data_IF_247430514481
#
_entry.id   IF_247430514481
#
_cell.length_a   1.000
_cell.length_b   1.000
_cell.length_c   1.000
_cell.angle_alpha   90.00
_cell.angle_beta   90.00
_cell.angle_gamma   90.00
#
_symmetry.space_group_name_H-M   'P 1'
#
loop_
_entity.id
_entity.type
_entity.pdbx_description
1 polymer ?
#
# COMPACT_ATOMS: atom_id res chain seq x y z
N UNK A 1 27.61 -1.41 -32.16
CA UNK A 1 26.80 -0.41 -31.40
C UNK A 1 25.87 -1.23 -30.61
N UNK A 2 26.31 -2.19 -29.56
CA UNK A 2 25.00 -2.76 -28.57
C UNK A 2 24.15 -1.89 -27.80
N UNK A 3 23.05 -1.57 -28.01
CA UNK A 3 21.75 -0.30 -27.13
C UNK A 3 22.29 -1.22 -26.14
N UNK A 4 22.55 -0.33 -24.81
CA UNK A 4 22.39 -0.63 -23.53
C UNK A 4 20.67 -0.21 -23.43
N UNK A 5 20.23 -0.97 -23.56
CA UNK A 5 18.95 -1.36 -22.90
C UNK A 5 18.96 -0.95 -20.78
N UNK A 6 19.12 -0.04 -20.18
CA UNK A 6 18.98 0.44 -19.32
C UNK A 6 17.62 -0.42 -18.65
N UNK A 7 17.96 -1.61 -17.83
CA UNK A 7 16.20 -1.85 -17.54
C UNK A 7 16.62 -1.09 -16.30
N UNK A 8 15.22 -0.20 -16.76
CA UNK A 8 14.97 0.75 -15.77
C UNK A 8 14.14 0.51 -14.41
N UNK A 9 14.73 0.36 -13.45
CA UNK A 9 14.66 -0.47 -12.04
C UNK A 9 13.35 0.71 -11.64
N UNK A 10 12.17 0.04 -11.02
CA UNK A 10 10.74 0.73 -10.82
C UNK A 10 11.01 2.17 -10.02
N UNK A 11 10.53 3.36 -10.30
CA UNK A 11 11.00 4.74 -9.55
C UNK A 11 10.20 4.23 -8.07
N UNK A 12 11.99 4.60 -7.02
CA UNK A 12 11.44 4.78 -5.72
C UNK A 12 10.85 5.64 -5.23
N UNK A 13 9.17 5.73 -5.02
CA UNK A 13 8.51 7.18 -4.99
C UNK A 13 7.86 6.83 -3.68
N UNK A 14 7.86 7.78 -2.77
CA UNK A 14 7.26 7.41 -1.18
C UNK A 14 6.66 8.80 -0.92
N UNK A 15 5.57 9.14 -0.39
CA UNK A 15 4.65 10.01 0.42
C UNK A 15 4.71 9.79 2.16
N UNK A 16 5.11 10.79 2.97
CA UNK A 16 5.12 10.75 3.67
C UNK A 16 4.19 11.51 4.44
N UNK A 17 3.39 10.99 5.23
CA UNK A 17 2.45 11.85 6.34
C UNK A 17 2.41 12.23 7.30
N UNK A 18 2.81 12.85 7.88
CA UNK A 18 3.28 14.18 9.50
C UNK A 18 2.06 14.14 9.53
N UNK A 19 1.54 13.38 11.17
CA UNK A 19 0.39 14.11 11.69
C UNK A 19 0.71 14.75 12.82
N UNK A 20 -0.01 15.86 13.44
CA UNK A 20 -0.08 17.04 14.58
C UNK A 20 0.34 15.92 15.18
N UNK A 21 0.13 14.97 15.47
CA UNK A 21 0.42 13.92 16.91
C UNK A 21 1.96 13.51 16.78
N UNK A 22 3.05 14.01 15.45
CA UNK A 22 3.69 13.42 15.48
C UNK A 22 4.00 12.00 14.78
N UNK A 23 3.07 11.51 14.51
CA UNK A 23 2.85 10.36 13.88
C UNK A 23 3.05 9.83 12.47
N UNK A 24 4.26 9.14 11.91
CA UNK A 24 4.44 9.36 10.34
C UNK A 24 4.46 7.83 9.71
N UNK A 25 3.10 8.14 8.95
CA UNK A 25 2.23 7.65 7.98
C UNK A 25 2.98 7.09 6.35
N UNK A 26 3.15 6.50 5.74
CA UNK A 26 4.10 5.96 4.51
C UNK A 26 3.23 5.64 3.25
N UNK A 27 3.43 6.52 2.17
CA UNK A 27 2.70 5.41 0.73
C UNK A 27 3.38 5.41 -0.21
N UNK A 28 3.67 4.04 -0.28
CA UNK A 28 4.93 4.12 -1.95
C UNK A 28 4.48 3.49 -3.01
N UNK A 29 5.19 4.09 -3.94
CA UNK A 29 5.00 3.46 -5.33
C UNK A 29 5.10 1.67 -5.45
N UNK A 30 6.08 1.15 -4.77
CA UNK A 30 6.11 -0.03 -4.59
C UNK A 30 5.05 -1.06 -3.79
N UNK A 31 4.30 -0.21 -2.83
CA UNK A 31 2.83 -1.21 -2.42
C UNK A 31 1.74 -0.72 -3.83
N UNK A 32 1.43 0.35 -4.18
CA UNK A 32 0.97 0.59 -5.46
C UNK A 32 1.12 -0.99 -6.37
N UNK A 33 2.25 -0.72 -6.93
CA UNK A 33 3.12 -1.97 -7.80
C UNK A 33 2.66 -3.01 -7.71
N UNK A 34 2.81 -3.73 -6.26
CA UNK A 34 2.51 -4.80 -5.74
C UNK A 34 1.08 -5.34 -6.12
N UNK A 35 0.37 -4.01 -5.69
CA UNK A 35 -1.21 -4.43 -5.81
C UNK A 35 -1.77 -4.88 -6.79
N UNK A 36 -1.21 -3.63 -8.13
CA UNK A 36 -1.78 -3.36 -9.59
C UNK A 36 -1.28 -4.88 -10.13
N UNK A 37 0.16 -5.48 -9.50
CA UNK A 37 0.52 -6.48 -10.17
C UNK A 37 -0.71 -8.02 -9.83
N UNK A 38 -1.05 -7.92 -8.61
CA UNK A 38 -1.88 -9.06 -7.82
C UNK A 38 -3.18 -8.70 -8.82
N UNK A 39 -3.76 -7.39 -8.95
CA UNK A 39 -5.19 -7.40 -10.16
C UNK A 39 -4.91 -7.41 -11.59
N UNK A 40 -3.54 -7.76 -11.89
CA UNK A 40 -3.80 -7.85 -13.37
C UNK A 40 -3.59 -9.59 -13.46
N UNK A 41 -2.90 -10.22 -12.26
CA UNK A 41 -3.51 -11.23 -12.36
C UNK A 41 -4.53 -12.32 -12.20
N UNK A 42 -5.19 -11.44 -11.15
CA UNK A 42 -6.87 -11.98 -10.67
C UNK A 42 -7.27 -11.31 -12.03
N UNK A 43 -7.42 -10.60 -12.69
CA UNK A 43 -8.33 -10.22 -14.00
C UNK A 43 -8.11 -11.53 -15.22
N UNK A 44 -6.81 -11.87 -15.22
CA UNK A 44 -6.44 -13.11 -16.17
C UNK A 44 -6.65 -14.32 -16.05
N UNK A 45 -7.46 -14.99 -14.94
CA UNK A 45 -8.11 -15.86 -14.02
C UNK A 45 -8.75 -15.56 -13.72
N UNK A 46 -10.21 -15.77 -14.36
CA UNK A 46 -11.68 -15.57 -13.96
C UNK A 46 -12.25 -16.69 -12.80
N UNK A 47 -11.64 -17.45 -13.09
CA UNK A 47 -12.06 -18.65 -12.10
C UNK A 47 -11.84 -18.25 -10.68
N UNK A 48 -10.91 -17.02 -10.38
CA UNK A 48 -10.74 -16.62 -8.98
C UNK A 48 -11.88 -15.46 -8.46
N UNK A 49 -12.69 -14.88 -9.16
CA UNK A 49 -14.08 -14.05 -9.47
C UNK A 49 -15.15 -15.01 -9.86
N UNK A 50 -14.94 -16.48 -9.64
CA UNK A 50 -16.43 -16.73 -10.00
C UNK A 50 -16.77 -18.15 -9.37
N UNK A 51 -17.97 -18.18 -8.96
CA UNK A 51 -18.15 -19.29 -8.13
C UNK A 51 -18.16 -20.27 -8.69
N UNK A 52 -17.05 -21.43 -7.98
CA UNK A 52 -16.83 -22.90 -8.19
C UNK A 52 -15.74 -23.16 -7.76
N UNK A 53 -15.59 -24.69 -7.65
CA UNK A 53 -14.72 -25.54 -6.94
C UNK A 53 -13.11 -24.78 -6.64
N UNK A 54 -12.38 -24.30 -7.62
CA UNK A 54 -11.40 -23.47 -7.71
C UNK A 54 -11.08 -22.19 -6.42
N UNK A 55 -12.20 -21.07 -6.94
CA UNK A 55 -12.49 -20.20 -5.46
C UNK A 55 -12.97 -20.75 -4.16
N UNK A 56 -13.69 -21.49 -3.86
CA UNK A 56 -13.95 -22.63 -3.14
C UNK A 56 -12.85 -23.20 -2.09
N UNK A 57 -11.95 -23.66 -2.65
CA UNK A 57 -11.07 -24.49 -2.82
C UNK A 57 -9.93 -23.40 -1.91
N UNK A 58 -9.78 -22.52 -2.27
CA UNK A 58 -8.51 -21.41 -2.51
C UNK A 58 -9.01 -20.27 -1.24
N UNK A 59 -10.23 -20.35 -0.72
CA UNK A 59 -11.17 -19.61 0.30
C UNK A 59 -10.89 -20.40 1.33
N UNK A 60 -11.03 -22.26 1.29
CA UNK A 60 -10.48 -23.12 2.52
C UNK A 60 -9.09 -23.10 2.50
N UNK A 61 -8.10 -22.96 1.74
CA UNK A 61 -7.17 -23.16 1.94
C UNK A 61 -6.55 -21.60 2.46
N UNK A 62 -6.69 -20.79 2.32
CA UNK A 62 -6.88 -19.14 3.33
C UNK A 62 -7.27 -19.72 4.49
N UNK A 63 -8.23 -19.95 5.07
CA UNK A 63 -8.79 -20.29 6.51
C UNK A 63 -7.84 -21.26 7.33
N UNK A 64 -7.23 -22.41 6.31
CA UNK A 64 -6.64 -23.29 7.19
C UNK A 64 -5.36 -22.94 7.25
N UNK A 65 -4.36 -21.80 6.34
CA UNK A 65 -3.77 -21.14 6.62
C UNK A 65 -3.47 -20.06 7.87
N UNK A 66 -4.52 -19.56 7.83
CA UNK A 66 -5.00 -18.45 8.78
C UNK A 66 -4.83 -19.45 10.52
N UNK A 67 -5.72 -20.94 10.47
CA UNK A 67 -5.64 -21.34 11.67
C UNK A 67 -4.48 -22.21 11.93
N UNK A 68 -3.35 -22.47 10.81
CA UNK A 68 -2.19 -22.51 11.13
C UNK A 68 -0.95 -21.80 11.23
N UNK A 69 -0.78 -20.57 11.69
CA UNK A 69 -0.38 -19.64 11.38
C UNK A 69 0.84 -19.55 10.73
N UNK A 70 -0.13 -19.97 9.19
CA UNK A 70 0.88 -19.74 8.43
C UNK A 70 0.56 -18.50 7.61
N UNK A 71 0.29 -16.83 8.34
CA UNK A 71 0.34 -16.03 7.86
C UNK A 71 1.10 -15.08 8.33
N UNK A 72 1.66 -15.29 9.52
CA UNK A 72 2.35 -15.09 10.55
C UNK A 72 3.63 -13.80 10.54
N UNK A 73 4.66 -14.88 9.49
CA UNK A 73 5.90 -13.79 9.35
C UNK A 73 6.12 -13.92 8.22
N UNK A 74 7.37 -12.80 7.56
CA UNK A 74 7.75 -12.26 6.17
C UNK A 74 8.18 -13.60 5.73
N UNK A 75 8.54 -14.61 6.11
CA UNK A 75 9.10 -15.81 5.56
C UNK A 75 7.59 -16.97 4.94
N UNK A 76 6.71 -17.05 5.88
CA UNK A 76 5.45 -17.53 5.37
C UNK A 76 4.64 -16.77 3.95
N UNK A 77 4.60 -15.93 4.46
CA UNK A 77 3.68 -14.45 3.65
C UNK A 77 4.47 -15.07 2.19
N UNK A 78 6.03 -15.13 2.09
CA UNK A 78 6.44 -15.10 0.71
C UNK A 78 6.47 -16.25 0.20
N UNK A 79 5.97 -17.33 0.80
CA UNK A 79 5.92 -18.50 -0.15
C UNK A 79 4.32 -18.31 -0.29
N UNK A 80 3.69 -17.80 -0.28
CA UNK A 80 2.11 -17.63 -0.45
C UNK A 80 2.13 -17.86 -1.97
N UNK A 81 1.05 -18.60 -2.60
CA UNK A 81 0.54 -18.26 -3.90
C UNK A 81 -0.18 -17.14 -4.04
N UNK A 82 -0.17 -16.71 -5.31
CA UNK A 82 -1.24 -15.39 -5.68
C UNK A 82 -2.42 -15.67 -4.99
N UNK A 83 -3.04 -16.44 -5.31
CA UNK A 83 -4.12 -16.89 -4.77
C UNK A 83 -5.12 -16.81 -3.54
N UNK A 84 -3.96 -17.39 -2.68
CA UNK A 84 -3.84 -17.10 -1.14
C UNK A 84 -3.80 -15.53 -1.11
N UNK A 85 -2.93 -14.91 -1.80
CA UNK A 85 -2.98 -13.62 -1.56
C UNK A 85 -4.05 -12.15 -1.72
N UNK A 86 -4.37 -12.95 -3.10
CA UNK A 86 -5.90 -12.60 -3.30
C UNK A 86 -7.23 -12.43 -2.81
N UNK A 87 -7.14 -13.79 -1.76
CA UNK A 87 -8.45 -14.05 -1.18
C UNK A 87 -8.25 -13.46 0.03
N UNK A 88 -6.55 -13.25 0.64
CA UNK A 88 -6.13 -12.62 2.09
C UNK A 88 -6.60 -10.88 1.76
N UNK A 89 -6.53 -10.35 0.37
CA UNK A 89 -6.53 -8.99 0.17
C UNK A 89 -8.09 -8.95 0.26
N UNK A 90 -8.77 -9.27 -0.59
CA UNK A 90 -10.65 -8.92 -0.37
C UNK A 90 -10.79 -9.34 1.11
N UNK A 91 -10.23 -10.28 1.91
CA UNK A 91 -10.54 -10.10 3.20
C UNK A 91 -10.12 -8.87 4.56
N UNK A 92 -9.00 -8.42 3.81
CA UNK A 92 -8.60 -7.09 4.25
C UNK A 92 -9.35 -5.54 3.83
N UNK A 93 -9.82 -6.07 1.74
CA UNK A 93 -10.82 -4.76 2.22
C UNK A 93 -11.80 -4.58 3.32
N UNK A 94 -12.34 -5.46 4.27
CA UNK A 94 -13.37 -5.59 5.15
C UNK A 94 -12.36 -5.36 6.26
N UNK A 95 -11.73 -3.45 6.64
CA UNK A 95 -10.73 -3.93 7.28
C UNK A 95 -11.77 -3.56 9.20
N UNK A 96 -12.60 -3.36 9.48
CA UNK A 96 -13.56 -4.13 10.92
C UNK A 96 -13.66 -5.35 10.66
N UNK A 97 -14.14 -6.05 10.08
CA UNK A 97 -14.50 -7.70 9.99
C UNK A 97 -13.16 -8.26 10.00
N UNK A 98 -11.83 -8.07 9.45
CA UNK A 98 -10.72 -9.00 9.45
C UNK A 98 -9.56 -7.88 10.84
N UNK A 99 -10.33 -7.02 11.16
CA UNK A 99 -9.15 -6.70 12.92
C UNK A 99 -10.15 -7.50 13.19
N UNK A 100 -11.34 -7.69 13.36
CA UNK A 100 -12.14 -8.45 14.47
C UNK A 100 -11.78 -10.20 14.32
N UNK A 101 -11.79 -10.36 13.30
CA UNK A 101 -11.50 -11.85 13.19
C UNK A 101 -9.86 -11.95 13.79
N UNK A 102 -9.01 -11.01 13.48
CA UNK A 102 -7.56 -11.60 13.76
C UNK A 102 -7.67 -11.61 15.41
N UNK A 103 -8.10 -10.25 15.80
CA UNK A 103 -8.61 -10.31 17.82
C UNK A 103 -8.81 -11.54 18.04
N UNK A 104 -10.03 -12.17 17.81
CA UNK A 104 -10.65 -13.12 18.26
C UNK A 104 -10.22 -14.44 17.70
N UNK A 105 -9.55 -14.63 17.13
CA UNK A 105 -9.41 -16.13 16.46
C UNK A 105 -8.01 -16.34 16.28
N UNK A 106 -6.74 -15.41 16.74
CA UNK A 106 -5.91 -15.75 16.41
C UNK A 106 -5.37 -15.72 17.68
N UNK A 107 -4.34 -16.90 18.08
CA UNK A 107 -3.70 -16.82 19.79
C UNK A 107 -3.08 -15.29 20.09
N UNK A 108 -3.42 -14.72 20.97
CA UNK A 108 -2.92 -13.74 21.83
C UNK A 108 -3.16 -12.50 21.17
N UNK A 109 -4.47 -12.83 20.46
CA UNK A 109 -5.03 -10.94 19.90
C UNK A 109 -4.20 -10.67 18.78
N UNK A 110 -3.88 -11.39 18.29
CA UNK A 110 -2.33 -10.85 17.18
C UNK A 110 -3.47 -10.31 16.00
N UNK A 111 -2.92 -9.15 15.34
CA UNK A 111 -3.38 -8.80 14.26
C UNK A 111 -2.14 -8.93 13.26
N UNK A 112 -2.50 -9.63 11.73
CA UNK A 112 -2.03 -9.86 11.01
C UNK A 112 -1.66 -8.76 10.25
N UNK A 113 -0.51 -8.05 9.56
CA UNK A 113 0.02 -7.47 9.11
C UNK A 113 0.65 -8.01 7.72
N UNK A 114 0.32 -7.16 6.37
CA UNK A 114 1.43 -7.60 5.43
C UNK A 114 2.81 -7.27 5.61
N UNK A 115 3.75 -7.87 5.51
CA UNK A 115 5.49 -7.94 5.84
C UNK A 115 6.07 -8.15 4.22
N UNK A 116 5.41 -8.21 2.99
CA UNK A 116 6.25 -8.58 1.81
C UNK A 116 5.45 -7.85 0.36
N UNK A 117 6.28 -7.67 -0.45
CA UNK A 117 5.91 -6.89 -1.66
C UNK A 117 6.11 -7.88 -2.62
N UNK A 118 5.28 -8.00 -3.89
CA UNK A 118 5.90 -9.05 -4.99
C UNK A 118 5.98 -7.90 -6.35
N UNK A 119 7.03 -7.21 -6.56
CA UNK A 119 7.10 -6.52 -7.39
C UNK A 119 7.37 -6.84 -8.91
N UNK A 120 7.09 -8.26 -9.70
CA UNK A 120 7.39 -8.81 -10.32
C UNK A 120 6.05 -9.94 -10.50
N UNK A 121 5.39 -10.35 -11.64
CA UNK A 121 5.05 -11.06 -11.61
C UNK A 121 5.53 -12.65 -11.32
N UNK A 122 6.85 -12.71 -11.97
CA UNK A 122 7.83 -13.93 -11.65
C UNK A 122 7.68 -14.57 -9.81
N UNK A 123 7.51 -13.06 -9.28
CA UNK A 123 7.61 -13.03 -7.93
C UNK A 123 6.79 -13.98 -7.12
N UNK A 124 5.15 -13.69 -7.76
CA UNK A 124 4.00 -14.54 -7.34
C UNK A 124 4.05 -16.27 -8.10
N UNK A 125 5.02 -16.30 -9.31
CA UNK A 125 5.21 -17.57 -9.74
C UNK A 125 5.87 -18.61 -9.35
N UNK A 126 7.15 -18.11 -8.60
CA UNK A 126 8.33 -18.75 -7.45
C UNK A 126 7.85 -20.29 -6.80
N UNK A 127 6.78 -19.93 -6.96
CA UNK A 127 5.32 -21.23 -5.34
C UNK A 127 4.79 -21.94 -6.88
N UNK A 128 4.96 -23.34 -6.72
CA UNK A 128 4.46 -24.70 -7.71
C UNK A 128 3.45 -24.78 -7.04
N UNK A 129 1.97 -24.02 -7.23
CA UNK A 129 0.89 -24.95 -6.49
C UNK A 129 0.59 -26.42 -6.68
N UNK A 130 0.87 -26.59 -7.97
CA UNK A 130 0.22 -27.92 -8.50
C UNK A 130 1.18 -29.60 -7.27
N UNK A 131 1.85 -29.07 -6.50
CA UNK A 131 2.55 -30.04 -5.79
C UNK A 131 1.36 -29.78 -4.11
N UNK A 132 0.10 -28.93 -4.19
CA UNK A 132 -0.64 -29.11 -2.93
C UNK A 132 -1.80 -28.63 -2.41
N UNK A 133 -2.74 -29.82 -3.96
CA UNK A 133 -3.68 -30.12 -3.68
C UNK A 133 -4.14 -31.30 -3.05
N UNK A 134 -3.61 -31.48 -2.38
CA UNK A 134 -3.38 -32.84 -1.38
C UNK A 134 -3.33 -32.39 0.02
N UNK A 135 -3.46 -31.51 0.60
CA UNK A 135 -2.93 -31.25 1.91
C UNK A 135 -4.18 -30.06 2.90
N UNK A 136 -5.25 -30.44 2.98
CA UNK A 136 -5.80 -29.72 3.62
C UNK A 136 -6.79 -30.95 4.51
N UNK A 137 -6.20 -31.00 5.73
CA UNK A 137 -6.42 -31.87 6.43
C UNK A 137 -7.62 -31.32 8.00
N UNK A 138 -8.65 -31.74 8.19
CA UNK A 138 -9.39 -32.26 9.73
C UNK A 138 -9.16 -31.09 11.02
N UNK A 139 -8.85 -29.98 10.72
CA UNK A 139 -9.29 -28.78 11.42
C UNK A 139 -9.31 -27.22 11.01
N UNK A 140 -10.01 -26.53 10.29
CA UNK A 140 -10.10 -25.12 9.89
C UNK A 140 -11.18 -24.67 11.46
N UNK A 141 -10.13 -23.46 12.20
CA UNK A 141 -10.85 -22.96 13.88
C UNK A 141 -11.06 -21.61 13.27
N UNK A 142 -10.33 -21.28 12.24
CA UNK A 142 -10.46 -19.76 11.22
C UNK A 142 -11.37 -19.54 10.60
N UNK A 143 -12.66 -18.80 10.90
CA UNK A 143 -13.82 -18.54 10.01
C UNK A 143 -14.18 -16.83 10.01
N UNK A 144 -13.71 -16.50 8.49
CA UNK A 144 -14.10 -15.16 8.70
C UNK A 144 -15.57 -14.82 8.87
N UNK A 145 -15.53 -13.32 9.81
CA UNK A 145 -16.75 -12.93 10.50
C UNK A 145 -18.47 -12.70 8.83
N UNK A 146 -17.82 -12.53 7.78
CA UNK A 146 -18.38 -12.88 6.65
C UNK A 146 -18.42 -13.81 5.54
N UNK A 147 -19.28 -13.84 4.58
CA UNK A 147 -19.36 -14.55 3.34
C UNK A 147 -18.27 -14.17 2.50
N UNK A 148 -16.96 -14.26 2.59
CA UNK A 148 -15.75 -13.95 1.92
C UNK A 148 -16.08 -14.70 0.36
N UNK A 149 -16.67 -15.76 -0.08
CA UNK A 149 -17.06 -15.45 -1.46
C UNK A 149 -17.61 -14.52 -1.81
N UNK A 150 -18.53 -14.29 -1.54
CA UNK A 150 -19.64 -13.41 -2.23
C UNK A 150 -18.47 -11.85 -1.89
N UNK A 151 -17.95 -11.35 -0.99
CA UNK A 151 -17.07 -10.28 -0.89
C UNK A 151 -15.90 -10.13 -1.96
N UNK A 152 -15.76 -11.86 -2.46
CA UNK A 152 -14.73 -11.53 -3.96
C UNK A 152 -14.86 -11.79 -5.09
N UNK A 153 -16.77 -11.49 -5.32
CA UNK A 153 -17.36 -11.65 -6.09
C UNK A 153 -18.05 -10.21 -6.21
N UNK A 154 -17.86 -9.49 -5.13
CA UNK A 154 -18.71 -7.50 -5.15
C UNK A 154 -17.26 -7.29 -6.04
N UNK A 155 -15.81 -8.36 -6.34
CA UNK A 155 -14.32 -6.89 -6.56
C UNK A 155 -14.64 -6.97 -7.92
N UNK A 156 -15.72 -7.68 -8.75
CA UNK A 156 -15.67 -7.59 -9.90
C UNK A 156 -15.79 -6.53 -10.88
N UNK A 157 -16.78 -5.93 -10.60
CA UNK A 157 -16.78 -4.27 -11.13
C UNK A 157 -15.98 -3.45 -10.88
N UNK A 158 -15.18 -3.61 -9.86
CA UNK A 158 -13.77 -3.17 -9.42
C UNK A 158 -12.82 -3.36 -10.82
N UNK A 159 -12.89 -4.80 -10.68
CA UNK A 159 -11.61 -5.36 -11.80
C UNK A 159 -12.03 -4.72 -13.52
N UNK A 160 -13.86 -4.84 -13.45
CA UNK A 160 -13.77 -4.63 -14.94
C UNK A 160 -13.71 -2.98 -15.10
N UNK A 161 -13.83 -2.42 -14.32
CA UNK A 161 -12.90 -0.78 -13.98
C UNK A 161 -11.78 -0.47 -14.25
N UNK A 162 -11.00 -1.40 -13.85
CA UNK A 162 -9.28 -1.49 -13.54
C UNK A 162 -8.96 -2.29 -14.93
N UNK A 163 -9.71 -3.32 -15.80
CA UNK A 163 -9.23 -3.57 -16.85
C UNK A 163 -9.54 -2.28 -18.09
N UNK A 164 -10.40 -1.45 -17.73
CA UNK A 164 -10.19 -0.36 -18.63
C UNK A 164 -10.14 1.19 -18.35
N UNK A 165 -8.99 1.06 -17.22
CA UNK A 165 -7.66 1.48 -16.39
C UNK A 165 -6.94 1.49 -17.30
N UNK A 166 -6.04 3.30 -17.66
CA UNK A 166 -4.80 3.16 -18.02
C UNK A 166 -3.44 2.03 -17.68
N UNK A 167 -4.04 2.42 -16.18
CA UNK A 167 -3.01 1.32 -15.15
C UNK A 167 -2.78 0.16 -15.55
N UNK A 168 -3.81 -0.76 -16.26
CA UNK A 168 -3.82 -2.40 -16.11
C UNK A 168 -2.66 -2.38 -17.42
N UNK A 169 -2.71 -1.79 -18.36
CA UNK A 169 -1.31 -2.01 -19.67
C UNK A 169 -0.40 -1.30 -19.07
N UNK A 170 -0.28 0.24 -18.14
CA UNK A 170 0.78 0.57 -18.15
C UNK A 170 1.86 -0.02 -17.67
N UNK A 171 2.85 0.72 -18.02
CA UNK A 171 4.48 0.21 -18.08
C UNK A 171 4.98 0.93 -17.00
N UNK A 172 4.74 0.33 -15.49
CA UNK A 172 4.89 0.90 -14.27
C UNK A 172 6.34 1.29 -13.65
N UNK A 173 7.28 1.26 -14.42
CA UNK A 173 8.74 1.43 -14.92
C UNK A 173 8.59 2.90 -15.08
N UNK A 174 7.55 3.38 -15.86
CA UNK A 174 6.94 5.15 -16.36
C UNK A 174 6.19 5.79 -15.87
N UNK A 175 6.54 5.08 -14.19
CA UNK A 175 5.59 5.96 -13.72
C UNK A 175 6.09 7.27 -13.45
N UNK A 176 5.24 8.58 -13.37
CA UNK A 176 5.69 10.06 -13.32
C UNK A 176 5.53 10.12 -11.83
N UNK A 177 6.60 11.00 -11.04
CA UNK A 177 6.48 11.32 -9.53
C UNK A 177 5.58 12.14 -9.78
N UNK A 178 4.94 13.32 -10.15
CA UNK A 178 3.83 13.72 -10.13
C UNK A 178 2.27 12.97 -10.34
N UNK A 179 2.25 12.53 -10.90
CA UNK A 179 1.03 11.28 -10.96
C UNK A 179 0.67 10.35 -9.99
N UNK A 180 1.99 10.09 -9.59
CA UNK A 180 2.06 9.11 -8.10
C UNK A 180 1.23 9.90 -7.02
N UNK A 181 2.11 11.18 -6.68
CA UNK A 181 1.71 12.39 -6.18
C UNK A 181 0.47 12.70 -5.93
N UNK A 182 -0.24 12.90 -7.10
CA UNK A 182 -2.06 13.54 -7.31
C UNK A 182 -2.96 12.36 -6.93
N UNK A 183 -2.23 11.18 -7.21
CA UNK A 183 -3.03 9.82 -6.72
C UNK A 183 -2.89 9.42 -5.34
N UNK A 184 -1.83 9.94 -5.07
CA UNK A 184 -1.98 9.65 -3.17
C UNK A 184 -2.52 11.43 -2.33
N UNK A 185 -2.43 12.41 -3.02
CA UNK A 185 -2.71 13.84 -2.57
C UNK A 185 -5.04 13.57 -2.44
N UNK A 186 -4.95 12.88 -4.18
CA UNK A 186 -6.14 12.61 -4.06
C UNK A 186 -6.96 11.59 -3.03
N UNK A 187 -6.47 11.12 -2.38
CA UNK A 187 -6.66 9.99 -1.67
C UNK A 187 -7.09 10.21 -0.25
N UNK A 188 -5.76 11.26 0.21
CA UNK A 188 -5.55 11.88 1.52
C UNK A 188 -6.45 12.91 1.93
N UNK A 189 -7.12 13.90 0.73
CA UNK A 189 -8.45 14.55 0.92
C UNK A 189 -9.18 13.79 0.70
N UNK A 190 -9.58 12.78 0.23
CA UNK A 190 -11.03 11.77 0.10
C UNK A 190 -11.36 11.05 1.79
N UNK A 191 -10.07 10.79 2.06
CA UNK A 191 -10.31 10.36 3.64
C UNK A 191 -10.85 11.59 4.53
N UNK A 192 -10.31 12.62 4.31
CA UNK A 192 -10.55 14.03 5.18
C UNK A 192 -12.00 13.72 5.20
N UNK A 193 -12.58 14.30 3.71
CA UNK A 193 -13.85 13.75 4.19
C UNK A 193 -14.78 12.93 4.92
N UNK A 194 -14.29 11.83 5.14
CA UNK A 194 -14.63 10.86 6.06
C UNK A 194 -15.51 11.51 7.32
N UNK A 195 -17.12 11.28 7.91
CA UNK A 195 -17.74 11.46 8.86
C UNK A 195 -18.37 10.38 9.37
N UNK A 196 -18.19 10.53 10.55
CA UNK A 196 -19.20 9.31 11.24
C UNK A 196 -20.50 8.98 10.31
N UNK A 197 -20.98 7.70 10.26
CA UNK A 197 -22.42 7.63 9.65
C UNK A 197 -22.68 8.47 8.41
N UNK A 198 -21.61 8.70 7.43
CA UNK A 198 -22.18 9.04 6.18
C UNK A 198 -21.15 8.20 5.34
N UNK A 199 -21.97 8.18 3.96
CA UNK A 199 -20.85 7.26 2.79
C UNK A 199 -20.21 8.33 2.27
N UNK A 200 -19.32 7.39 1.72
CA UNK A 200 -18.11 8.58 0.77
C UNK A 200 -17.55 7.64 -0.34
N UNK A 201 -18.10 7.80 -1.67
CA UNK A 201 -18.02 7.24 -2.87
C UNK A 201 -16.70 7.45 -3.22
N UNK A 202 -15.63 6.73 -3.85
CA UNK A 202 -14.30 7.07 -3.92
C UNK A 202 -14.40 6.84 -6.00
N UNK A 203 -13.35 7.97 -6.43
CA UNK A 203 -13.18 8.01 -7.84
C UNK A 203 -12.11 6.44 -7.69
N UNK A 204 -12.31 6.28 -9.51
CA UNK A 204 -11.45 5.13 -9.42
C UNK A 204 -9.87 4.90 -8.93
N UNK A 205 -9.16 5.84 -9.02
CA UNK A 205 -7.49 6.27 -8.64
C UNK A 205 -7.37 6.01 -6.84
N UNK A 206 -9.26 6.68 -6.72
CA UNK A 206 -9.16 7.23 -4.98
C UNK A 206 -9.06 5.95 -4.67
N UNK A 207 -10.05 4.86 -5.17
CA UNK A 207 -10.50 3.26 -4.81
C UNK A 207 -8.90 2.42 -4.83
N UNK A 208 -8.67 2.86 -5.81
CA UNK A 208 -7.29 2.50 -6.08
C UNK A 208 -6.48 2.07 -4.75
N UNK A 209 -5.59 3.15 -4.73
CA UNK A 209 -4.83 3.78 -3.50
C UNK A 209 -5.38 3.35 -1.88
N UNK A 210 -6.66 3.45 -1.95
CA UNK A 210 -7.84 3.03 -0.59
C UNK A 210 -7.37 1.29 -0.58
N UNK A 211 -7.60 0.50 -1.29
CA UNK A 211 -7.50 -0.78 -1.89
C UNK A 211 -5.53 -1.09 -1.46
N UNK A 212 -4.92 -0.37 -2.03
CA UNK A 212 -3.35 -0.51 -1.48
C UNK A 212 -3.30 -0.31 -0.45
N UNK A 213 -3.63 0.68 0.81
CA UNK A 213 -3.25 1.13 1.81
C UNK A 213 -3.85 0.37 2.69
N UNK A 214 -5.35 -0.57 2.48
CA UNK A 214 -5.83 -1.42 3.08
C UNK A 214 -5.24 -2.85 3.12
N UNK A 215 -4.39 -3.08 2.38
CA UNK A 215 -2.78 -4.34 2.23
C UNK A 215 -2.41 -4.19 3.27
N UNK A 216 -1.90 -3.29 4.21
CA UNK A 216 -0.99 -2.77 4.96
C UNK A 216 -1.96 -3.03 6.39
N UNK A 217 -2.78 -3.34 6.78
CA UNK A 217 -3.83 -3.17 7.82
C UNK A 217 -3.89 -2.32 9.28
N UNK A 218 -2.58 -2.81 9.82
CA UNK A 218 -1.93 -1.98 11.05
C UNK A 218 -1.77 -0.56 10.84
N UNK A 219 -1.35 -0.35 9.32
CA UNK A 219 -0.88 0.76 8.85
C UNK A 219 -1.69 1.83 9.06
N UNK A 220 -3.13 1.43 7.94
CA UNK A 220 -4.13 1.53 7.26
C UNK A 220 -5.26 2.00 8.48
N UNK A 221 -5.01 1.17 10.00
CA UNK A 221 -5.80 1.08 11.22
C UNK A 221 -5.24 2.45 11.99
N UNK A 222 -3.95 1.97 11.76
CA UNK A 222 -3.75 3.62 12.35
C UNK A 222 -3.82 5.16 11.78
N UNK A 223 -3.48 5.20 10.66
CA UNK A 223 -3.81 6.28 9.86
C UNK A 223 -5.43 6.78 9.61
N UNK A 224 -6.15 5.90 9.59
CA UNK A 224 -7.75 6.05 9.74
C UNK A 224 -8.23 6.42 11.24
N UNK A 225 -7.56 6.04 12.15
CA UNK A 225 -7.98 6.61 13.41
C UNK A 225 -7.61 8.10 13.81
N UNK A 226 -5.82 7.78 13.08
CA UNK A 226 -5.19 9.40 13.46
C UNK A 226 -6.02 10.50 12.26
N UNK A 227 -6.58 10.33 11.39
CA UNK A 227 -7.30 11.05 9.89
C UNK A 227 -8.65 11.40 10.14
N UNK A 228 -9.15 10.37 10.55
CA UNK A 228 -11.24 10.10 10.63
C UNK A 228 -11.35 10.06 12.10
N UNK A 229 -10.56 9.75 12.89
CA UNK A 229 -11.07 9.72 14.09
C UNK A 229 -11.60 8.19 14.41
N UNK A 230 -11.75 7.39 12.85
CA UNK A 230 -12.10 5.72 13.54
C UNK A 230 -11.86 4.93 12.54
N UNK A 231 -11.83 3.76 12.73
CA UNK A 231 -11.42 3.19 11.58
C UNK A 231 -12.40 3.28 10.52
N UNK A 232 -11.96 4.09 9.52
CA UNK A 232 -13.24 4.15 7.74
C UNK A 232 -13.30 2.86 7.37
N UNK A 233 -14.61 2.15 7.23
CA UNK A 233 -15.09 1.03 6.69
C UNK A 233 -15.17 1.02 4.94
N UNK A 234 -14.59 0.09 4.43
CA UNK A 234 -14.54 0.24 2.99
C UNK A 234 -15.79 -0.92 2.76
N UNK A 235 -17.06 -0.75 2.33
CA UNK A 235 -18.55 -1.45 2.29
C UNK A 235 -18.88 -1.35 1.17
N UNK A 236 -18.77 -2.74 0.48
CA UNK A 236 -19.19 -3.02 -1.60
C UNK A 236 -19.78 -3.51 -1.56
N UNK A 237 -20.82 -3.53 -0.32
CA UNK A 237 -22.16 -3.73 -0.29
C UNK A 237 -23.13 -3.33 -1.16
N UNK A 238 -23.35 -2.00 -0.72
CA UNK A 238 -23.69 -0.72 -1.57
C UNK A 238 -24.56 -0.60 -2.38
N UNK A 239 -25.99 -0.72 -2.65
CA UNK A 239 -26.88 -0.66 -3.82
C UNK A 239 -26.12 0.11 -4.64
N UNK A 240 -26.09 0.18 -6.12
CA UNK A 240 -26.19 1.02 -7.16
C UNK A 240 -26.96 2.15 -6.68
N UNK A 241 -28.15 2.64 -6.70
CA UNK A 241 -28.98 3.64 -6.57
C UNK A 241 -28.30 4.66 -4.91
N UNK A 242 -27.88 3.65 -4.45
CA UNK A 242 -27.10 4.87 -3.40
C UNK A 242 -26.34 5.13 -3.30
N UNK A 243 -25.50 4.61 -4.05
CA UNK A 243 -24.40 4.89 -4.46
C UNK A 243 -24.14 6.06 -5.43
N UNK A 244 -25.17 6.29 -6.59
CA UNK A 244 -25.14 7.56 -7.42
C UNK A 244 -25.67 8.73 -6.58
N UNK A 245 -26.66 8.48 -5.38
CA UNK A 245 -26.63 9.46 -4.34
C UNK A 245 -25.36 10.19 -3.65
N UNK A 246 -24.80 9.38 -3.03
CA UNK A 246 -23.77 9.19 -2.05
C UNK A 246 -22.45 9.81 -2.79
N UNK A 247 -22.38 9.34 -4.50
CA UNK A 247 -21.36 10.24 -4.95
C UNK A 247 -21.39 11.46 -5.14
N UNK A 248 -22.73 11.85 -5.32
CA UNK A 248 -23.14 13.25 -5.70
C UNK A 248 -22.76 14.07 -4.07
N UNK A 249 -22.88 13.92 -3.17
CA UNK A 249 -23.10 14.23 -1.90
C UNK A 249 -21.22 14.02 -1.58
N UNK A 250 -20.49 13.30 -1.73
CA UNK A 250 -19.22 13.40 -1.77
C UNK A 250 -19.02 14.15 -3.15
N UNK A 251 -18.95 14.59 -4.29
CA UNK A 251 -19.13 15.52 -5.17
C UNK A 251 -19.27 16.79 -4.35
N UNK A 252 -19.96 17.30 -3.59
CA UNK A 252 -20.37 18.45 -3.38
C UNK A 252 -19.48 18.68 -2.30
N UNK A 253 -18.95 17.73 -1.35
CA UNK A 253 -18.29 17.63 -0.12
C UNK A 253 -17.38 18.02 -0.75
N UNK A 254 -16.90 17.26 -1.54
CA UNK A 254 -15.11 17.95 -2.24
C UNK A 254 -15.25 19.33 -2.99
N UNK A 255 -16.21 19.71 -3.51
CA UNK A 255 -16.32 20.97 -4.37
C UNK A 255 -16.51 22.33 -3.06
N UNK A 256 -17.04 21.85 -1.86
CA UNK A 256 -17.04 22.82 -1.26
C UNK A 256 -15.57 22.91 -0.26
N UNK A 257 -14.85 21.94 0.03
CA UNK A 257 -13.50 21.44 0.49
C UNK A 257 -12.83 21.92 0.18
N UNK A 258 -12.83 22.05 -1.32
CA UNK A 258 -11.26 21.83 -2.05
C UNK A 258 -11.41 22.91 -3.08
N UNK A 259 -12.48 23.34 -3.33
CA UNK A 259 -12.61 24.42 -4.60
C UNK A 259 -12.63 24.13 -5.84
N UNK A 260 -12.51 22.69 -6.14
CA UNK A 260 -12.27 21.76 -7.14
C UNK A 260 -13.28 20.33 -7.85
N UNK A 261 -13.93 20.55 -8.49
CA UNK A 261 -14.67 19.43 -9.25
C UNK A 261 -14.07 17.77 -8.81
N UNK A 262 -14.92 17.21 -8.41
CA UNK A 262 -14.19 15.44 -7.67
C UNK A 262 -14.41 15.15 -9.05
N UNK A 263 -12.90 14.51 -8.83
CA UNK A 263 -12.66 13.71 -9.67
C UNK A 263 -11.38 14.48 -11.08
N UNK A 264 -11.53 15.72 -10.81
CA UNK A 264 -10.28 16.75 -11.35
C UNK A 264 -9.00 16.87 -9.77
N UNK A 265 -7.95 16.91 -10.50
CA UNK A 265 -6.83 17.15 -9.69
C UNK A 265 -7.28 19.08 -9.23
N UNK A 266 -6.50 18.68 -7.90
CA UNK A 266 -6.60 19.60 -7.08
C UNK A 266 -5.53 21.05 -6.84
N UNK A 267 -6.26 22.07 -7.59
CA UNK A 267 -4.67 23.12 -7.46
C UNK A 267 -3.96 23.41 -6.22
N UNK A 268 -2.61 23.07 -6.63
CA UNK A 268 -1.56 22.86 -5.53
C UNK A 268 -1.82 24.19 -4.42
N UNK A 269 -2.33 24.87 -4.89
CA UNK A 269 -2.07 26.46 -3.74
C UNK A 269 -3.36 25.93 -2.76
N UNK A 270 -4.69 25.14 -3.78
CA UNK A 270 -5.99 24.92 -2.20
C UNK A 270 -5.38 23.74 -1.67
N UNK A 271 -4.91 22.79 -2.22
CA UNK A 271 -4.31 21.79 -1.52
C UNK A 271 -3.59 22.15 -0.51
N UNK A 272 -2.86 22.55 -0.61
CA UNK A 272 -1.30 23.87 0.48
C UNK A 272 -2.78 24.10 1.85
N UNK A 273 -3.38 24.95 1.27
CA UNK A 273 -4.60 25.57 1.89
C UNK A 273 -5.48 24.92 2.98
N UNK A 274 -5.95 23.67 2.40
CA UNK A 274 -6.76 22.53 2.92
C UNK A 274 -5.58 21.86 3.95
N UNK A 275 -4.46 22.00 3.53
CA UNK A 275 -3.34 20.86 4.69
C UNK A 275 -3.21 21.82 5.82
N UNK A 276 -3.02 23.22 5.87
CA UNK A 276 -2.96 24.18 6.57
C UNK A 276 -4.14 23.89 7.97
N UNK A 277 -5.41 23.88 7.37
CA UNK A 277 -6.55 23.89 8.04
C UNK A 277 -6.39 22.03 8.88
N UNK A 278 -6.19 21.74 8.30
CA UNK A 278 -5.97 19.94 9.00
C UNK A 278 -4.73 19.39 9.44
N UNK A 279 -5.00 18.45 10.76
CA UNK A 279 -3.92 17.65 11.58
C UNK A 279 -3.21 17.33 10.66
N UNK A 280 -2.54 17.16 9.50
CA UNK A 280 -0.66 16.90 8.95
C UNK A 280 -0.46 17.24 7.76
N UNK A 281 1.08 17.31 7.80
CA UNK A 281 1.63 17.55 6.68
C UNK A 281 2.06 16.54 6.16
N UNK A 282 2.33 16.80 4.21
CA UNK A 282 2.38 15.95 3.32
C UNK A 282 4.25 15.95 2.37
N UNK A 283 5.07 15.75 2.83
CA UNK A 283 6.39 15.64 2.11
C UNK A 283 6.61 14.08 1.00
N UNK A 284 7.10 14.44 -0.03
CA UNK A 284 7.71 13.73 -0.64
C UNK A 284 8.87 13.39 -0.69
N UNK A 285 9.38 12.11 -1.06
CA UNK A 285 10.86 11.81 -1.07
C UNK A 285 11.10 12.93 -2.45
N UNK A 286 12.37 13.47 -2.10
CA UNK A 286 12.93 14.19 -3.29
C UNK A 286 13.51 12.76 -4.50
N UNK A 287 13.48 13.37 -5.05
CA UNK A 287 14.26 11.92 -6.50
C UNK A 287 15.75 12.40 -6.69
N UNK A 288 16.38 11.48 -5.88
CA UNK A 288 17.44 11.27 -6.02
C UNK A 288 18.07 10.73 -7.63
N UNK A 289 18.35 11.63 -8.40
CA UNK A 289 18.93 11.40 -9.64
C UNK A 289 20.29 10.49 -9.17
N UNK A 290 20.29 9.45 -8.81
CA UNK A 290 21.81 8.93 -9.40
C UNK A 290 22.58 9.62 -10.40
N UNK A 291 23.38 10.67 -9.77
CA UNK A 291 24.49 11.05 -10.68
C UNK A 291 25.34 9.97 -10.97
N UNK A 292 25.52 9.30 -11.93
CA UNK A 292 26.45 8.40 -12.33
C UNK A 292 27.89 8.98 -12.56
N UNK A 293 28.77 9.34 -11.37
CA UNK A 293 29.38 9.82 -11.79
C UNK A 293 30.59 8.84 -12.11
N UNK A 294 31.09 9.02 -13.56
CA UNK A 294 32.17 7.98 -14.20
C UNK A 294 33.28 9.22 -13.84
N UNK A 295 33.63 8.89 -12.30
CA UNK A 295 35.23 8.68 -12.03
C UNK A 295 35.94 7.86 -13.02
N UNK A 296 36.75 8.81 -13.69
CA UNK A 296 37.57 7.60 -14.71
C UNK A 296 39.00 6.74 -13.53
N UNK A 297 39.04 5.66 -13.50
CA UNK A 297 40.22 4.90 -13.05
C UNK A 297 41.08 5.02 -13.64
N UNK A 298 42.45 6.23 -14.26
CA UNK A 298 43.85 5.98 -15.03
C UNK A 298 44.76 4.93 -13.29
N UNK A 299 45.01 4.35 -13.51
CA UNK A 299 45.85 3.98 -12.42
C UNK A 299 47.70 4.47 -12.88
N UNK A 300 48.34 3.79 -11.20
CA UNK A 300 49.87 3.82 -12.09
C UNK A 300 50.56 3.98 -10.17
N UNK A 301 50.90 3.24 -9.86
CA UNK A 301 52.22 2.68 -9.28
C UNK A 301 52.66 2.45 -7.84
N UNK A 302 53.33 1.88 -7.44
CA UNK A 302 54.08 1.90 -6.05
C UNK A 302 53.50 0.83 -4.74
N UNK A 303 53.49 0.25 -4.87
CA UNK A 303 54.99 -0.29 -3.78
C UNK A 303 55.30 -0.07 -2.66
N UNK A 304 54.89 -1.45 -2.10
CA UNK A 304 55.51 -2.11 -0.55
C UNK A 304 55.44 -1.11 0.42
N UNK A 305 54.82 -1.96 1.67
CA UNK A 305 55.76 -2.40 3.33
C UNK A 305 55.23 -1.10 4.13
N UNK A 306 55.07 -1.67 5.40
CA UNK A 306 55.24 -2.76 6.76
C UNK A 306 54.32 -1.92 7.69
N UNK A 307 54.26 -2.86 8.53
CA UNK A 307 54.28 -2.48 10.30
C UNK A 307 53.59 -1.77 10.49
N UNK A 308 52.64 -1.79 11.85
CA UNK A 308 52.61 -2.03 13.04
C UNK A 308 53.08 -0.84 13.99
N UNK A 309 52.05 -0.84 14.87
CA UNK A 309 52.10 -0.52 16.41
C UNK A 309 52.27 0.49 16.89
N UNK A 310 51.32 1.42 17.67
CA UNK A 310 51.42 1.83 18.94
C UNK A 310 51.27 3.47 18.98
N UNK A 311 50.43 3.98 20.30
CA UNK A 311 50.98 5.02 20.98
C UNK A 311 50.26 6.37 20.83
N UNK A 312 49.32 6.69 21.74
CA UNK A 312 49.10 7.07 22.70
C UNK A 312 48.56 8.51 22.75
N UNK A 313 47.64 9.10 23.58
CA UNK A 313 47.76 10.74 23.85
C UNK A 313 47.59 11.91 23.27
N UNK A 314 46.36 12.61 23.55
CA UNK A 314 46.09 13.78 24.28
C UNK A 314 44.82 14.30 23.87
N UNK A 315 44.65 15.12 24.94
CA UNK A 315 43.21 15.92 25.29
C UNK A 315 43.17 17.07 24.65
N UNK A 316 42.33 17.93 24.07
CA UNK A 316 42.03 19.13 23.96
C UNK A 316 41.06 19.69 23.30
N UNK A 317 40.35 20.43 23.82
CA UNK A 317 39.81 21.31 24.67
C UNK A 317 38.41 22.15 23.54
N UNK A 318 37.83 22.88 25.27
CA UNK A 318 36.51 23.70 25.14
C UNK A 318 36.88 24.91 24.96
N UNK A 319 35.90 25.57 24.08
CA UNK A 319 35.51 27.10 23.94
C UNK A 319 34.45 27.03 22.41
N UNK A 320 32.98 27.54 22.44
CA UNK A 320 32.97 29.00 22.91
C UNK A 320 31.39 29.33 22.20
N UNK A 321 30.14 29.92 22.79
CA UNK A 321 30.33 30.91 23.63
C UNK A 321 29.06 31.73 23.21
N UNK A 322 28.19 31.59 23.66
CA UNK A 322 26.89 32.38 24.00
C UNK A 322 26.40 33.81 23.97
N UNK A 323 25.26 34.29 22.87
CA UNK A 323 24.65 35.22 23.08
C UNK A 323 24.51 37.20 22.81
N UNK A 324 24.02 37.51 21.75
CA UNK A 324 23.76 38.81 21.86
C UNK A 324 22.72 39.12 21.50
N UNK A 325 21.46 39.73 22.42
CA UNK A 325 20.59 40.45 21.92
C UNK A 325 21.14 42.27 22.20
N UNK A 326 20.80 42.55 21.27
CA UNK A 326 19.48 43.15 20.99
C UNK A 326 18.90 45.09 21.25
N UNK A 327 18.62 45.65 20.71
CA UNK A 327 17.79 46.66 20.82
C UNK A 327 17.03 47.07 19.20
#
# INVERSE_FOLDING_TARGET
>A
MGNSSASLSLPSLTTHIVTKSGSVFRLSYFDLVDHIILLRQVVVHPEMIEKGDKLNYFIKDYCHRMSNNQMMSKYRQSELPWEIDWIWHVHRLHPINYYNDCIKQIPNNIFIDKRIQKLTIDEYHKFDYSNSEKRINNQITFVPSFDLGKAVLSQRDFLDKFQQHELYTFDLRNMSPMKFREIVENYILFMKLARKNTIIVPTFDIDLMWHTHMRYPLNYFQFSKQLCGFLLNHDDSITPQVLNDAYKDTAERWKTAYQSEYGHNVDRNCFRNSMNSIHCTITHDSIVKKQSSHGSYTGCGGFWSSESEVGNSNSCGSSCGSSCGGD
#
